data_IF_450585905931
#
_entry.id   IF_450585905931
#
_cell.length_a   1.000
_cell.length_b   1.000
_cell.length_c   1.000
_cell.angle_alpha   90.00
_cell.angle_beta   90.00
_cell.angle_gamma   90.00
#
_symmetry.space_group_name_H-M   'P 1'
#
loop_
_entity.id
_entity.type
_entity.pdbx_description
1 polymer ?
2 polymer ?
3 branched ?
4 non-polymer ?
5 non-polymer ?
6 water ?
#
# COMPACT_ATOMS: atom_id res chain seq x y z
N UNK A 1 -15.47 10.50 14.49
CA UNK A 1 -15.51 9.05 14.15
C UNK A 1 -14.30 8.55 13.35
N UNK A 2 -14.11 9.08 12.13
CA UNK A 2 -13.16 8.50 11.16
C UNK A 2 -13.90 7.46 10.33
N UNK A 3 -13.15 6.57 9.67
CA UNK A 3 -13.77 5.56 8.79
C UNK A 3 -12.99 4.24 8.68
N UNK A 4 -13.62 3.22 8.10
CA UNK A 4 -13.01 1.91 8.00
C UNK A 4 -11.77 1.86 7.11
N UNK A 5 -11.73 2.74 6.11
CA UNK A 5 -10.56 2.87 5.25
C UNK A 5 -9.34 3.46 6.00
N UNK A 6 -9.56 4.50 6.82
CA UNK A 6 -8.50 4.98 7.71
C UNK A 6 -7.99 3.87 8.63
N UNK A 7 -8.90 3.13 9.28
CA UNK A 7 -8.50 2.03 10.16
C UNK A 7 -7.64 1.00 9.44
N UNK A 8 -7.94 0.74 8.17
CA UNK A 8 -7.20 -0.24 7.39
C UNK A 8 -5.81 0.29 7.01
N UNK A 9 -5.72 1.58 6.69
CA UNK A 9 -4.43 2.27 6.53
C UNK A 9 -3.59 2.23 7.82
N UNK A 10 -4.23 2.43 8.97
CA UNK A 10 -3.56 2.34 10.27
C UNK A 10 -2.98 0.94 10.49
N UNK A 11 -3.81 -0.08 10.30
CA UNK A 11 -3.39 -1.49 10.49
C UNK A 11 -2.23 -1.83 9.56
N UNK A 12 -2.33 -1.36 8.32
CA UNK A 12 -1.28 -1.64 7.34
C UNK A 12 0.07 -1.04 7.74
N UNK A 13 0.08 0.25 8.12
CA UNK A 13 1.31 0.95 8.52
C UNK A 13 1.92 0.46 9.82
N UNK A 14 1.11 -0.27 10.60
CA UNK A 14 1.54 -0.90 11.86
C UNK A 14 1.95 -2.36 11.67
N UNK A 15 1.88 -2.84 10.43
CA UNK A 15 2.34 -4.18 10.10
C UNK A 15 3.57 -4.10 9.22
N UNK A 16 4.63 -4.81 9.59
CA UNK A 16 5.90 -4.75 8.85
C UNK A 16 5.74 -5.03 7.34
N UNK A 17 5.02 -6.09 7.00
CA UNK A 17 4.83 -6.49 5.61
C UNK A 17 3.97 -5.50 4.84
N UNK A 18 2.78 -5.20 5.35
CA UNK A 18 1.88 -4.33 4.60
C UNK A 18 2.53 -2.97 4.38
N UNK A 19 3.07 -2.39 5.46
CA UNK A 19 3.74 -1.08 5.40
C UNK A 19 4.79 -0.97 4.29
N UNK A 20 5.69 -1.95 4.24
CA UNK A 20 6.78 -2.01 3.27
C UNK A 20 6.28 -2.11 1.82
N UNK A 21 5.34 -3.00 1.57
CA UNK A 21 4.83 -3.22 0.22
C UNK A 21 3.86 -2.13 -0.24
N UNK A 22 3.17 -1.49 0.70
CA UNK A 22 2.44 -0.25 0.38
C UNK A 22 3.43 0.84 -0.13
N UNK A 23 4.47 1.15 0.65
CA UNK A 23 5.47 2.15 0.22
C UNK A 23 6.11 1.76 -1.09
N UNK A 24 6.37 0.45 -1.25
CA UNK A 24 6.96 -0.09 -2.47
C UNK A 24 6.12 0.18 -3.73
N UNK A 25 4.81 0.36 -3.57
CA UNK A 25 3.98 0.71 -4.73
C UNK A 25 3.62 2.19 -4.79
N UNK A 26 3.42 2.82 -3.64
CA UNK A 26 3.21 4.28 -3.63
C UNK A 26 4.38 5.01 -4.30
N UNK A 27 5.61 4.53 -4.07
CA UNK A 27 6.80 5.15 -4.68
C UNK A 27 6.76 5.23 -6.23
N UNK A 28 6.81 4.07 -6.93
CA UNK A 28 6.77 4.17 -8.41
C UNK A 28 5.47 4.77 -8.95
N UNK A 29 4.36 4.58 -8.23
CA UNK A 29 3.06 5.09 -8.68
C UNK A 29 2.90 6.62 -8.58
N UNK A 30 3.79 7.29 -7.83
CA UNK A 30 3.73 8.76 -7.65
C UNK A 30 4.99 9.49 -8.11
N UNK A 31 5.94 8.74 -8.67
CA UNK A 31 7.19 9.29 -9.19
C UNK A 31 7.02 9.58 -10.66
N UNK A 32 6.89 10.85 -11.01
CA UNK A 32 6.67 11.25 -12.40
C UNK A 32 7.94 11.11 -13.24
N UNK A 33 7.74 10.83 -14.52
CA UNK A 33 8.83 10.78 -15.50
C UNK A 33 8.79 12.02 -16.39
N UNK A 34 9.81 12.17 -17.25
CA UNK A 34 9.80 13.23 -18.25
C UNK A 34 8.67 12.99 -19.26
N UNK A 35 7.71 13.90 -19.26
CA UNK A 35 6.56 13.89 -20.17
C UNK A 35 5.47 12.85 -19.83
N UNK A 36 5.53 12.29 -18.61
CA UNK A 36 4.53 11.31 -18.14
C UNK A 36 4.27 11.45 -16.64
N UNK A 37 3.07 11.09 -16.19
CA UNK A 37 2.71 11.24 -14.78
C UNK A 37 3.40 10.19 -13.88
N UNK A 38 3.69 9.03 -14.45
CA UNK A 38 4.39 7.93 -13.75
C UNK A 38 4.95 6.92 -14.76
N UNK A 39 5.71 5.96 -14.27
CA UNK A 39 6.01 4.78 -15.08
C UNK A 39 4.96 3.71 -14.74
N UNK A 40 4.00 3.58 -15.66
CA UNK A 40 2.82 2.72 -15.46
C UNK A 40 3.22 1.25 -15.24
N UNK A 41 4.20 0.75 -16.02
CA UNK A 41 4.71 -0.61 -15.88
C UNK A 41 5.23 -0.89 -14.46
N UNK A 42 6.06 0.00 -13.94
CA UNK A 42 6.67 -0.16 -12.60
C UNK A 42 5.63 -0.01 -11.49
N UNK A 43 4.64 0.85 -11.73
CA UNK A 43 3.56 1.01 -10.78
C UNK A 43 2.71 -0.25 -10.76
N UNK A 44 2.31 -0.72 -11.95
CA UNK A 44 1.60 -2.00 -12.09
C UNK A 44 2.32 -3.15 -11.39
N UNK A 45 3.62 -3.28 -11.64
CA UNK A 45 4.43 -4.32 -11.00
C UNK A 45 4.31 -4.30 -9.48
N UNK A 46 4.53 -3.13 -8.89
CA UNK A 46 4.50 -2.99 -7.45
C UNK A 46 3.10 -3.26 -6.89
N UNK A 47 2.06 -2.90 -7.65
CA UNK A 47 0.67 -3.21 -7.26
C UNK A 47 0.42 -4.72 -7.18
N UNK A 48 0.86 -5.44 -8.20
CA UNK A 48 0.76 -6.91 -8.24
C UNK A 48 1.48 -7.52 -7.04
N UNK A 49 2.73 -7.09 -6.82
CA UNK A 49 3.50 -7.55 -5.65
C UNK A 49 2.81 -7.23 -4.33
N UNK A 50 2.17 -6.06 -4.22
CA UNK A 50 1.37 -5.74 -3.02
C UNK A 50 0.29 -6.78 -2.74
N UNK A 51 -0.54 -7.07 -3.71
CA UNK A 51 -1.63 -8.04 -3.50
C UNK A 51 -1.17 -9.49 -3.41
N UNK A 52 -0.08 -9.82 -4.09
CA UNK A 52 0.46 -11.18 -4.05
C UNK A 52 1.25 -11.45 -2.77
N UNK A 53 1.91 -10.43 -2.23
CA UNK A 53 2.82 -10.64 -1.11
C UNK A 53 2.25 -10.28 0.24
N UNK A 54 1.25 -9.41 0.27
CA UNK A 54 0.66 -8.99 1.53
C UNK A 54 -0.59 -9.81 1.84
N UNK A 55 -0.68 -10.40 3.05
CA UNK A 55 -1.86 -11.18 3.40
C UNK A 55 -3.16 -10.39 3.17
N UNK A 56 -4.17 -11.11 2.70
CA UNK A 56 -5.48 -10.56 2.33
C UNK A 56 -6.10 -9.67 3.40
N UNK A 57 -6.00 -10.06 4.67
CA UNK A 57 -6.63 -9.29 5.75
C UNK A 57 -6.17 -7.83 5.77
N UNK A 58 -4.90 -7.59 5.43
CA UNK A 58 -4.39 -6.22 5.27
C UNK A 58 -4.65 -5.60 3.92
N UNK A 59 -4.31 -6.30 2.84
CA UNK A 59 -4.45 -5.74 1.49
C UNK A 59 -5.92 -5.50 1.09
N UNK A 60 -6.81 -6.40 1.51
CA UNK A 60 -8.26 -6.25 1.24
C UNK A 60 -8.91 -5.15 2.08
N UNK A 61 -8.38 -4.95 3.29
CA UNK A 61 -8.91 -3.93 4.22
C UNK A 61 -8.93 -2.57 3.55
N UNK A 62 -7.86 -2.28 2.83
CA UNK A 62 -7.75 -1.00 2.16
C UNK A 62 -8.54 -0.92 0.85
N UNK A 63 -8.65 -2.05 0.14
CA UNK A 63 -9.29 -2.07 -1.17
C UNK A 63 -10.80 -2.17 -1.03
N UNK A 64 -11.24 -2.90 -0.01
CA UNK A 64 -12.64 -3.27 0.10
C UNK A 64 -13.36 -2.72 1.30
N UNK A 65 -12.75 -1.79 2.02
CA UNK A 65 -13.36 -1.19 3.21
C UNK A 65 -14.72 -0.56 2.89
N UNK A 66 -15.63 -0.67 3.84
CA UNK A 66 -16.98 -0.09 3.69
C UNK A 66 -16.96 1.36 4.12
N UNK A 67 -17.77 2.17 3.43
CA UNK A 67 -17.84 3.61 3.65
C UNK A 67 -19.26 4.15 3.88
N UNK A 68 -19.37 5.22 4.67
CA UNK A 68 -20.64 5.93 4.90
C UNK A 68 -20.63 7.35 4.31
N UNK A 69 -19.44 7.89 4.02
CA UNK A 69 -19.30 9.25 3.49
C UNK A 69 -18.27 9.40 2.35
N UNK A 70 -18.25 10.58 1.71
CA UNK A 70 -17.40 10.81 0.54
C UNK A 70 -15.91 10.92 0.90
N UNK A 71 -15.61 11.23 2.15
CA UNK A 71 -14.23 11.26 2.63
C UNK A 71 -13.64 9.85 2.64
N UNK A 72 -14.49 8.87 2.91
CA UNK A 72 -14.09 7.47 2.98
C UNK A 72 -13.94 6.87 1.57
N UNK A 73 -14.96 7.07 0.74
CA UNK A 73 -15.01 6.51 -0.61
C UNK A 73 -13.93 7.09 -1.51
N UNK A 74 -13.53 8.34 -1.24
CA UNK A 74 -12.45 8.98 -2.00
C UNK A 74 -11.07 8.45 -1.60
N UNK A 75 -10.90 8.15 -0.32
CA UNK A 75 -9.70 7.48 0.16
C UNK A 75 -9.59 6.08 -0.47
N UNK A 76 -10.71 5.35 -0.46
CA UNK A 76 -10.76 4.00 -1.04
C UNK A 76 -10.45 4.00 -2.53
N UNK A 77 -11.00 4.98 -3.25
CA UNK A 77 -10.75 5.12 -4.68
C UNK A 77 -9.28 5.41 -5.00
N UNK A 78 -8.55 6.01 -4.06
CA UNK A 78 -7.12 6.34 -4.26
C UNK A 78 -6.16 5.20 -3.93
N UNK A 79 -6.67 4.10 -3.36
CA UNK A 79 -5.84 2.97 -2.91
C UNK A 79 -4.87 2.48 -3.99
N UNK A 80 -5.36 2.35 -5.23
CA UNK A 80 -4.54 1.84 -6.34
C UNK A 80 -3.80 2.96 -7.10
N UNK A 81 -3.87 4.18 -6.58
CA UNK A 81 -3.26 5.35 -7.24
C UNK A 81 -3.75 5.53 -8.70
N UNK A 82 -5.07 5.65 -8.91
CA UNK A 82 -5.65 5.57 -10.28
C UNK A 82 -5.11 6.56 -11.30
N UNK A 83 -4.61 7.71 -10.86
CA UNK A 83 -4.09 8.72 -11.79
C UNK A 83 -2.94 8.12 -12.60
N UNK A 84 -2.24 7.18 -11.98
CA UNK A 84 -1.12 6.51 -12.61
C UNK A 84 -1.48 5.14 -13.20
N UNK A 85 -2.20 4.35 -12.41
CA UNK A 85 -2.37 2.92 -12.69
C UNK A 85 -3.62 2.57 -13.49
N UNK A 86 -4.55 3.52 -13.59
CA UNK A 86 -5.90 3.25 -14.09
C UNK A 86 -6.28 4.16 -15.26
N UNK A 87 -6.27 5.46 -15.01
CA UNK A 87 -6.67 6.44 -16.01
C UNK A 87 -5.66 6.52 -17.12
N UNK A 88 -6.15 6.84 -18.33
CA UNK A 88 -5.32 7.15 -19.51
C UNK A 88 -5.99 8.28 -20.29
N UNK A 89 -5.25 8.97 -21.15
CA UNK A 89 -5.83 10.06 -21.95
C UNK A 89 -7.14 9.61 -22.64
N UNK A 90 -7.12 8.44 -23.28
CA UNK A 90 -8.27 7.88 -24.00
C UNK A 90 -8.67 6.51 -23.45
N UNK A 91 -9.97 6.20 -23.51
CA UNK A 91 -10.45 4.86 -23.21
C UNK A 91 -10.43 3.99 -24.47
N UNK A 92 -9.69 2.86 -24.43
CA UNK A 92 -9.76 1.90 -25.52
C UNK A 92 -11.08 1.15 -25.48
N UNK A 93 -11.35 0.38 -26.52
CA UNK A 93 -12.52 -0.48 -26.53
C UNK A 93 -12.26 -1.72 -25.69
N UNK A 94 -13.20 -2.08 -24.83
CA UNK A 94 -13.05 -3.21 -23.91
C UNK A 94 -12.73 -4.56 -24.58
N UNK A 95 -13.14 -4.74 -25.82
CA UNK A 95 -12.80 -5.96 -26.55
C UNK A 95 -11.34 -5.96 -27.01
N UNK A 96 -10.82 -4.77 -27.34
CA UNK A 96 -9.40 -4.62 -27.69
C UNK A 96 -8.56 -4.85 -26.44
N UNK A 97 -8.98 -4.21 -25.34
CA UNK A 97 -8.35 -4.37 -24.03
C UNK A 97 -8.34 -5.84 -23.56
N UNK A 98 -9.48 -6.53 -23.69
CA UNK A 98 -9.50 -7.99 -23.47
C UNK A 98 -8.47 -8.76 -24.33
N UNK A 99 -8.36 -8.42 -25.62
CA UNK A 99 -7.35 -9.03 -26.49
C UNK A 99 -5.94 -8.81 -25.95
N UNK A 100 -5.59 -7.56 -25.60
CA UNK A 100 -4.25 -7.25 -25.04
C UNK A 100 -3.98 -8.05 -23.77
N UNK A 101 -4.99 -8.10 -22.89
CA UNK A 101 -4.95 -8.89 -21.67
C UNK A 101 -4.60 -10.35 -21.95
N UNK A 102 -5.30 -10.94 -22.92
CA UNK A 102 -5.12 -12.36 -23.27
C UNK A 102 -3.74 -12.74 -23.85
N UNK A 103 -2.98 -11.77 -24.34
CA UNK A 103 -1.62 -12.05 -24.82
C UNK A 103 -0.60 -12.12 -23.67
N UNK A 104 -1.07 -11.83 -22.45
CA UNK A 104 -0.20 -11.80 -21.30
C UNK A 104 -0.59 -12.90 -20.34
N UNK A 105 0.39 -13.70 -19.91
CA UNK A 105 0.08 -14.88 -19.11
C UNK A 105 -0.69 -14.50 -17.83
N UNK A 106 -0.18 -13.51 -17.09
CA UNK A 106 -0.81 -13.15 -15.81
C UNK A 106 -2.22 -12.56 -16.05
N UNK A 107 -2.32 -11.64 -17.00
CA UNK A 107 -3.62 -11.03 -17.28
C UNK A 107 -4.64 -12.07 -17.73
N UNK A 108 -4.27 -12.91 -18.72
CA UNK A 108 -5.16 -13.98 -19.20
C UNK A 108 -5.69 -14.83 -18.04
N UNK A 109 -4.78 -15.24 -17.16
CA UNK A 109 -5.09 -16.11 -16.04
C UNK A 109 -5.98 -15.46 -14.99
N UNK A 110 -5.64 -14.22 -14.60
CA UNK A 110 -6.43 -13.44 -13.64
C UNK A 110 -7.82 -13.08 -14.21
N UNK A 111 -7.87 -12.69 -15.49
CA UNK A 111 -9.16 -12.43 -16.15
C UNK A 111 -10.10 -13.65 -16.14
N UNK A 112 -9.57 -14.82 -16.49
CA UNK A 112 -10.37 -16.05 -16.46
C UNK A 112 -10.88 -16.38 -15.05
N UNK A 113 -10.01 -16.26 -14.04
CA UNK A 113 -10.43 -16.47 -12.64
C UNK A 113 -11.58 -15.55 -12.28
N UNK A 114 -11.52 -14.31 -12.78
CA UNK A 114 -12.55 -13.31 -12.50
C UNK A 114 -13.89 -13.73 -13.05
N UNK A 115 -13.92 -14.07 -14.35
CA UNK A 115 -15.18 -14.48 -14.98
C UNK A 115 -15.73 -15.78 -14.45
N UNK A 116 -14.81 -16.66 -14.04
CA UNK A 116 -15.18 -17.93 -13.41
C UNK A 116 -15.72 -17.73 -11.99
N UNK A 117 -14.97 -16.99 -11.16
CA UNK A 117 -15.25 -16.90 -9.74
C UNK A 117 -16.29 -15.86 -9.34
N UNK A 118 -16.50 -14.85 -10.17
CA UNK A 118 -17.45 -13.77 -9.83
C UNK A 118 -18.70 -13.84 -10.70
N UNK A 119 -18.97 -15.03 -11.23
CA UNK A 119 -20.11 -15.25 -12.06
C UNK A 119 -21.34 -15.16 -11.18
N UNK A 120 -22.24 -14.18 -11.45
CA UNK A 120 -23.45 -14.11 -10.62
C UNK A 120 -24.48 -15.18 -11.00
N UNK A 121 -25.08 -15.79 -9.99
CA UNK A 121 -26.25 -16.64 -10.15
C UNK A 121 -27.35 -16.15 -9.22
N UNK A 122 -28.46 -15.70 -9.82
CA UNK A 122 -29.60 -15.13 -9.07
C UNK A 122 -30.37 -16.11 -8.19
N UNK A 123 -30.14 -17.40 -8.38
CA UNK A 123 -30.89 -18.43 -7.66
C UNK A 123 -30.18 -18.91 -6.39
N UNK A 124 -28.94 -18.44 -6.21
CA UNK A 124 -28.11 -18.80 -5.06
C UNK A 124 -28.26 -17.78 -3.92
N UNK A 125 -27.99 -18.24 -2.69
CA UNK A 125 -28.05 -17.39 -1.49
C UNK A 125 -26.93 -16.33 -1.48
N UNK A 126 -25.72 -16.76 -1.83
CA UNK A 126 -24.58 -15.87 -1.98
C UNK A 126 -24.69 -14.99 -3.23
N UNK A 127 -25.46 -15.46 -4.21
CA UNK A 127 -25.65 -14.79 -5.51
C UNK A 127 -24.46 -15.07 -6.45
N UNK A 128 -23.61 -16.02 -6.07
CA UNK A 128 -22.45 -16.43 -6.86
C UNK A 128 -22.57 -17.87 -7.34
N UNK A 129 -22.39 -18.11 -8.64
CA UNK A 129 -22.41 -19.47 -9.21
C UNK A 129 -21.48 -20.38 -8.43
N UNK A 130 -20.22 -19.96 -8.27
CA UNK A 130 -19.20 -20.71 -7.53
C UNK A 130 -19.31 -20.62 -6.00
N UNK A 131 -20.22 -19.76 -5.52
CA UNK A 131 -20.58 -19.66 -4.09
C UNK A 131 -19.39 -19.52 -3.14
N UNK A 132 -18.50 -18.60 -3.47
CA UNK A 132 -17.27 -18.42 -2.74
C UNK A 132 -16.79 -16.99 -2.91
N UNK A 133 -17.09 -16.16 -1.91
CA UNK A 133 -16.69 -14.77 -1.95
C UNK A 133 -15.16 -14.62 -2.00
N UNK A 134 -14.45 -15.43 -1.22
CA UNK A 134 -12.99 -15.42 -1.17
C UNK A 134 -12.33 -15.54 -2.53
N UNK A 135 -12.78 -16.49 -3.36
CA UNK A 135 -12.22 -16.69 -4.70
C UNK A 135 -12.57 -15.58 -5.68
N UNK A 136 -13.75 -14.99 -5.53
CA UNK A 136 -14.13 -13.81 -6.32
C UNK A 136 -13.29 -12.56 -5.98
N UNK A 137 -13.09 -12.32 -4.68
CA UNK A 137 -12.27 -11.19 -4.23
C UNK A 137 -10.81 -11.35 -4.67
N UNK A 138 -10.32 -12.58 -4.56
CA UNK A 138 -9.00 -12.97 -5.00
C UNK A 138 -8.85 -12.73 -6.48
N UNK A 139 -9.89 -13.08 -7.24
CA UNK A 139 -9.83 -12.91 -8.68
C UNK A 139 -9.86 -11.45 -9.07
N UNK A 140 -10.73 -10.69 -8.40
CA UNK A 140 -10.88 -9.26 -8.66
C UNK A 140 -9.63 -8.46 -8.28
N UNK A 141 -9.20 -8.56 -7.03
CA UNK A 141 -7.97 -7.89 -6.60
C UNK A 141 -6.82 -8.30 -7.51
N UNK A 142 -6.83 -9.56 -7.97
CA UNK A 142 -5.84 -10.10 -8.90
C UNK A 142 -5.65 -9.34 -10.21
N UNK A 143 -6.69 -8.65 -10.67
CA UNK A 143 -6.56 -7.87 -11.91
C UNK A 143 -5.78 -6.58 -11.75
N UNK A 144 -5.62 -6.12 -10.52
CA UNK A 144 -4.95 -4.85 -10.26
C UNK A 144 -3.46 -4.95 -10.57
N UNK A 145 -3.00 -4.08 -11.46
CA UNK A 145 -1.65 -4.17 -11.98
C UNK A 145 -1.57 -4.91 -13.32
N UNK A 146 -2.72 -5.28 -13.89
CA UNK A 146 -2.74 -5.80 -15.27
C UNK A 146 -3.32 -4.70 -16.14
N UNK A 147 -3.28 -4.85 -17.47
CA UNK A 147 -3.96 -3.87 -18.33
C UNK A 147 -5.47 -3.76 -18.01
N UNK A 148 -5.99 -4.80 -17.37
CA UNK A 148 -7.38 -4.89 -16.98
C UNK A 148 -7.65 -4.29 -15.58
N UNK A 149 -6.65 -3.58 -15.03
CA UNK A 149 -6.77 -2.86 -13.76
C UNK A 149 -8.14 -2.18 -13.64
N UNK A 150 -8.97 -2.63 -12.67
CA UNK A 150 -10.27 -2.08 -12.36
C UNK A 150 -10.21 -1.14 -11.16
N UNK A 151 -11.23 -0.28 -11.06
CA UNK A 151 -11.35 0.61 -9.92
C UNK A 151 -12.78 1.07 -9.77
N UNK A 152 -13.11 1.52 -8.56
CA UNK A 152 -14.40 2.13 -8.28
C UNK A 152 -14.64 3.30 -9.23
N UNK A 153 -15.82 3.34 -9.83
CA UNK A 153 -16.21 4.44 -10.72
C UNK A 153 -17.22 5.39 -10.08
N UNK A 154 -18.22 4.83 -9.39
CA UNK A 154 -19.43 5.54 -8.95
C UNK A 154 -19.40 5.80 -7.44
N UNK A 155 -18.89 6.97 -7.03
CA UNK A 155 -18.70 7.31 -5.60
C UNK A 155 -19.89 7.09 -4.64
N UNK A 156 -21.09 6.86 -5.19
CA UNK A 156 -22.25 6.49 -4.38
C UNK A 156 -22.50 4.97 -4.31
N UNK A 157 -21.60 4.17 -4.89
CA UNK A 157 -21.78 2.71 -4.91
C UNK A 157 -20.47 1.92 -5.00
N UNK A 158 -20.60 0.60 -5.03
CA UNK A 158 -19.47 -0.32 -5.16
C UNK A 158 -19.18 -0.70 -6.62
N UNK A 159 -19.70 0.09 -7.56
CA UNK A 159 -19.57 -0.19 -9.00
C UNK A 159 -18.13 -0.02 -9.51
N UNK A 160 -17.65 -1.03 -10.21
CA UNK A 160 -16.29 -1.02 -10.77
C UNK A 160 -16.30 -1.27 -12.27
N UNK A 161 -15.23 -0.86 -12.94
CA UNK A 161 -15.02 -1.10 -14.35
C UNK A 161 -13.54 -0.96 -14.64
N UNK A 162 -13.04 -1.66 -15.69
CA UNK A 162 -11.66 -1.38 -16.10
C UNK A 162 -11.64 -0.08 -16.88
N UNK A 163 -10.48 0.30 -17.41
CA UNK A 163 -10.38 1.54 -18.16
C UNK A 163 -10.59 1.29 -19.67
N UNK A 164 -11.86 1.26 -20.05
CA UNK A 164 -12.28 0.96 -21.40
C UNK A 164 -13.77 1.25 -21.49
N UNK A 165 -14.26 1.48 -22.70
CA UNK A 165 -15.69 1.54 -22.94
C UNK A 165 -16.03 0.80 -24.22
N UNK A 166 -17.30 0.85 -24.62
CA UNK A 166 -17.74 0.09 -25.77
C UNK A 166 -18.03 0.94 -27.01
N UNK A 167 -17.42 2.12 -27.07
CA UNK A 167 -17.52 2.96 -28.27
C UNK A 167 -16.85 2.28 -29.46
N UNK A 168 -17.46 2.44 -30.64
CA UNK A 168 -16.93 1.88 -31.89
C UNK A 168 -16.75 0.37 -31.87
N UNK A 169 -17.78 -0.35 -31.46
CA UNK A 169 -17.70 -1.81 -31.39
C UNK A 169 -18.16 -2.53 -32.65
N UNK A 170 -18.74 -1.80 -33.62
CA UNK A 170 -19.33 -2.42 -34.82
C UNK A 170 -20.31 -3.52 -34.44
N UNK A 171 -20.18 -4.69 -35.04
CA UNK A 171 -21.07 -5.83 -34.74
C UNK A 171 -20.84 -6.46 -33.36
N UNK A 172 -19.77 -6.08 -32.68
CA UNK A 172 -19.43 -6.72 -31.40
C UNK A 172 -19.93 -5.98 -30.13
N UNK A 173 -20.77 -4.98 -30.34
CA UNK A 173 -21.29 -4.17 -29.24
C UNK A 173 -21.98 -4.96 -28.12
N UNK A 174 -22.76 -5.98 -28.46
CA UNK A 174 -23.45 -6.75 -27.43
C UNK A 174 -22.48 -7.54 -26.55
N UNK A 175 -21.50 -8.17 -27.21
CA UNK A 175 -20.41 -8.87 -26.54
C UNK A 175 -19.59 -7.88 -25.70
N UNK A 176 -19.27 -6.72 -26.26
CA UNK A 176 -18.56 -5.68 -25.51
C UNK A 176 -19.29 -5.29 -24.22
N UNK A 177 -20.59 -5.01 -24.34
CA UNK A 177 -21.39 -4.57 -23.20
C UNK A 177 -21.52 -5.66 -22.13
N UNK A 178 -21.71 -6.90 -22.58
CA UNK A 178 -21.67 -8.06 -21.70
C UNK A 178 -20.39 -8.12 -20.86
N UNK A 179 -19.25 -7.92 -21.53
CA UNK A 179 -17.95 -7.89 -20.85
C UNK A 179 -17.90 -6.73 -19.83
N UNK A 180 -18.24 -5.52 -20.28
CA UNK A 180 -18.15 -4.34 -19.44
C UNK A 180 -19.09 -4.37 -18.24
N UNK A 181 -20.31 -4.84 -18.48
CA UNK A 181 -21.35 -4.89 -17.44
C UNK A 181 -21.11 -6.00 -16.43
N UNK A 182 -20.27 -6.96 -16.80
CA UNK A 182 -19.86 -8.00 -15.86
C UNK A 182 -19.04 -7.40 -14.72
N UNK A 183 -18.34 -6.29 -14.99
CA UNK A 183 -17.70 -5.50 -13.96
C UNK A 183 -18.72 -4.55 -13.30
N UNK A 184 -19.43 -3.77 -14.11
CA UNK A 184 -20.27 -2.67 -13.61
C UNK A 184 -21.49 -3.10 -12.79
N UNK A 185 -22.16 -4.15 -13.26
CA UNK A 185 -23.40 -4.59 -12.64
C UNK A 185 -23.24 -6.05 -12.28
N UNK A 186 -22.47 -6.30 -11.22
CA UNK A 186 -22.13 -7.65 -10.81
C UNK A 186 -22.52 -7.89 -9.37
N UNK A 187 -23.68 -8.52 -9.17
CA UNK A 187 -24.22 -8.78 -7.83
C UNK A 187 -23.34 -9.71 -7.01
N UNK A 188 -22.67 -10.66 -7.67
CA UNK A 188 -21.76 -11.55 -6.96
C UNK A 188 -20.60 -10.76 -6.34
N UNK A 189 -19.90 -9.99 -7.19
CA UNK A 189 -18.82 -9.12 -6.74
C UNK A 189 -19.23 -8.11 -5.66
N UNK A 190 -20.36 -7.42 -5.89
CA UNK A 190 -20.87 -6.43 -4.93
C UNK A 190 -21.15 -7.07 -3.56
N UNK A 191 -21.77 -8.27 -3.57
CA UNK A 191 -22.05 -8.98 -2.33
C UNK A 191 -20.76 -9.38 -1.62
N UNK A 192 -19.79 -9.84 -2.42
CA UNK A 192 -18.51 -10.28 -1.89
C UNK A 192 -17.76 -9.12 -1.22
N UNK A 193 -17.79 -7.95 -1.84
CA UNK A 193 -17.16 -6.77 -1.24
C UNK A 193 -17.92 -6.30 0.01
N UNK A 194 -19.25 -6.25 -0.08
CA UNK A 194 -20.07 -5.96 1.10
C UNK A 194 -19.78 -6.92 2.24
N UNK A 195 -19.65 -8.21 1.90
CA UNK A 195 -19.36 -9.25 2.89
C UNK A 195 -18.02 -9.03 3.60
N UNK A 196 -16.99 -8.65 2.85
CA UNK A 196 -15.70 -8.36 3.46
C UNK A 196 -15.79 -7.13 4.38
N UNK A 197 -16.50 -6.10 3.92
CA UNK A 197 -16.69 -4.86 4.68
C UNK A 197 -17.49 -5.02 5.95
N UNK A 198 -18.33 -6.05 6.01
CA UNK A 198 -19.13 -6.37 7.21
C UNK A 198 -18.27 -7.01 8.29
N UNK A 199 -17.42 -7.96 7.88
CA UNK A 199 -16.48 -8.62 8.78
C UNK A 199 -16.64 -10.13 8.86
N UNK A 200 -16.96 -10.75 7.73
CA UNK A 200 -17.18 -12.20 7.66
C UNK A 200 -15.93 -13.02 7.99
N UNK B 1 32.64 -7.74 26.06
CA UNK B 1 32.78 -9.23 25.90
C UNK B 1 31.42 -9.95 25.93
N UNK B 2 30.62 -9.67 26.96
CA UNK B 2 29.20 -10.05 26.98
C UNK B 2 28.38 -8.94 26.32
N UNK B 3 29.07 -8.06 25.59
CA UNK B 3 28.48 -6.92 24.91
C UNK B 3 28.65 -5.62 25.69
N UNK B 4 29.62 -4.81 25.30
CA UNK B 4 29.73 -3.45 25.79
C UNK B 4 28.49 -2.62 25.39
N UNK B 5 28.14 -1.65 26.23
CA UNK B 5 27.07 -0.69 25.93
C UNK B 5 25.68 -1.35 25.66
N UNK B 6 25.36 -2.39 26.44
CA UNK B 6 24.08 -3.11 26.35
C UNK B 6 22.88 -2.17 26.54
N UNK B 7 23.11 -1.04 27.20
CA UNK B 7 22.04 -0.08 27.51
C UNK B 7 21.62 0.83 26.35
N UNK B 8 22.31 0.72 25.22
CA UNK B 8 21.97 1.48 24.01
C UNK B 8 20.89 0.64 23.32
N UNK B 9 19.64 1.11 23.38
CA UNK B 9 18.52 0.26 22.96
C UNK B 9 17.46 0.98 22.12
N UNK B 10 16.63 0.16 21.48
CA UNK B 10 15.55 0.62 20.61
C UNK B 10 14.30 0.81 21.45
N UNK B 11 13.58 1.90 21.22
CA UNK B 11 12.28 2.11 21.88
C UNK B 11 11.23 2.51 20.84
N UNK B 12 10.05 1.90 20.93
CA UNK B 12 8.98 2.13 19.96
C UNK B 12 7.85 2.96 20.54
N UNK B 13 7.40 3.95 19.78
CA UNK B 13 6.17 4.67 20.15
C UNK B 13 5.17 4.83 19.01
N UNK B 14 3.91 4.74 19.38
CA UNK B 14 2.80 4.84 18.46
C UNK B 14 2.38 6.32 18.33
N UNK B 15 2.37 6.83 17.11
CA UNK B 15 2.17 8.24 16.85
C UNK B 15 1.19 8.50 15.69
N UNK B 16 0.55 9.67 15.72
CA UNK B 16 -0.05 10.22 14.51
C UNK B 16 1.10 10.78 13.67
N UNK B 17 0.97 10.75 12.34
CA UNK B 17 1.98 11.36 11.48
C UNK B 17 2.11 12.87 11.79
N UNK B 18 1.01 13.50 12.22
CA UNK B 18 1.03 14.93 12.51
C UNK B 18 1.90 15.30 13.71
N UNK B 19 2.10 14.34 14.63
CA UNK B 19 2.94 14.52 15.83
C UNK B 19 4.41 14.75 15.50
N UNK B 20 4.81 14.38 14.29
CA UNK B 20 6.21 14.46 13.87
C UNK B 20 6.65 15.87 13.56
N UNK B 21 5.69 16.76 13.37
CA UNK B 21 5.96 18.14 12.99
C UNK B 21 6.70 18.34 11.68
N UNK B 22 6.49 17.45 10.70
CA UNK B 22 7.23 17.50 9.44
C UNK B 22 6.51 18.26 8.31
N UNK B 23 5.37 18.88 8.63
CA UNK B 23 4.61 19.68 7.67
C UNK B 23 3.39 19.03 7.03
N UNK B 24 3.04 17.82 7.49
CA UNK B 24 1.99 17.02 6.86
C UNK B 24 0.66 17.26 7.51
N UNK B 25 -0.40 17.19 6.71
CA UNK B 25 -1.77 17.27 7.22
C UNK B 25 -2.53 16.00 6.82
N UNK B 26 -2.69 15.10 7.78
CA UNK B 26 -3.18 13.76 7.52
C UNK B 26 -3.66 13.12 8.82
N UNK B 27 -4.57 12.16 8.70
CA UNK B 27 -5.10 11.42 9.84
C UNK B 27 -4.35 10.11 10.06
N UNK B 28 -3.34 9.85 9.21
CA UNK B 28 -2.62 8.57 9.26
C UNK B 28 -1.63 8.46 10.43
N UNK B 29 -1.18 7.24 10.70
CA UNK B 29 -0.44 6.90 11.93
C UNK B 29 0.83 6.08 11.62
N UNK B 30 1.71 5.93 12.60
CA UNK B 30 2.94 5.13 12.45
C UNK B 30 3.44 4.62 13.81
N UNK B 31 4.38 3.67 13.76
CA UNK B 31 5.26 3.34 14.86
C UNK B 31 6.58 4.09 14.58
N UNK B 32 6.98 4.96 15.50
CA UNK B 32 8.29 5.61 15.41
C UNK B 32 9.20 5.00 16.46
N UNK B 33 10.42 4.64 16.04
CA UNK B 33 11.39 3.96 16.91
C UNK B 33 12.71 4.74 16.98
N UNK B 34 13.26 4.90 18.18
CA UNK B 34 14.45 5.70 18.37
C UNK B 34 15.47 4.98 19.25
N UNK B 35 16.71 5.45 19.17
CA UNK B 35 17.84 4.82 19.85
C UNK B 35 18.27 5.70 21.00
N UNK B 36 18.34 5.14 22.22
CA UNK B 36 18.84 5.88 23.39
C UNK B 36 19.52 4.97 24.43
N UNK B 37 20.33 5.58 25.28
CA UNK B 37 21.10 4.87 26.30
C UNK B 37 22.57 5.25 26.25
N UNK B 38 23.33 4.79 27.23
CA UNK B 38 24.71 5.26 27.41
C UNK B 38 25.73 4.52 26.53
N UNK B 39 26.80 5.23 26.19
CA UNK B 39 27.92 4.72 25.40
C UNK B 39 29.24 5.01 26.12
N UNK B 40 29.29 4.62 27.39
CA UNK B 40 30.44 4.91 28.23
C UNK B 40 31.65 4.04 27.92
N UNK B 41 31.40 2.79 27.55
CA UNK B 41 32.46 1.84 27.23
C UNK B 41 32.99 2.09 25.82
N UNK B 42 34.32 2.12 25.69
CA UNK B 42 35.01 2.42 24.42
C UNK B 42 35.10 1.18 23.52
N UNK B 43 34.59 1.29 22.30
CA UNK B 43 34.60 0.17 21.37
C UNK B 43 35.54 0.41 20.19
N UNK B 44 36.22 1.56 20.15
CA UNK B 44 37.15 1.82 19.06
C UNK B 44 38.45 2.40 19.59
N UNK B 45 39.52 2.34 18.78
CA UNK B 45 40.80 2.94 19.13
C UNK B 45 40.62 4.40 19.55
N UNK B 46 39.90 5.16 18.73
CA UNK B 46 39.69 6.58 18.96
C UNK B 46 39.00 6.83 20.31
N UNK B 47 37.96 6.04 20.58
CA UNK B 47 37.20 6.11 21.83
C UNK B 47 38.03 5.66 23.03
N UNK B 48 38.90 4.66 22.83
CA UNK B 48 39.81 4.24 23.90
C UNK B 48 40.76 5.39 24.25
N UNK B 49 41.31 6.05 23.23
CA UNK B 49 42.19 7.20 23.46
C UNK B 49 41.49 8.30 24.29
N UNK B 50 40.27 8.68 23.90
CA UNK B 50 39.52 9.71 24.62
C UNK B 50 39.31 9.37 26.11
N UNK B 51 38.93 8.13 26.36
CA UNK B 51 38.66 7.62 27.69
C UNK B 51 39.94 7.61 28.52
N UNK B 52 41.04 7.17 27.90
CA UNK B 52 42.34 7.10 28.57
C UNK B 52 42.93 8.46 28.87
N UNK B 53 42.70 9.42 27.99
CA UNK B 53 43.17 10.78 28.21
C UNK B 53 42.39 11.50 29.32
N UNK B 54 41.11 11.15 29.52
CA UNK B 54 40.37 11.69 30.67
C UNK B 54 40.90 11.02 31.94
N UNK B 55 41.09 9.71 31.89
CA UNK B 55 41.61 8.99 33.04
C UNK B 55 42.96 9.52 33.52
N UNK B 56 43.91 9.77 32.60
CA UNK B 56 45.25 10.25 32.98
C UNK B 56 45.40 11.77 33.02
N UNK B 57 44.27 12.45 32.86
CA UNK B 57 44.14 13.91 33.01
C UNK B 57 44.80 14.77 31.94
N UNK B 58 45.22 14.16 30.84
CA UNK B 58 45.69 14.91 29.67
C UNK B 58 44.53 15.64 28.97
N UNK B 59 43.30 15.22 29.26
CA UNK B 59 42.10 15.96 28.87
C UNK B 59 41.40 16.50 30.12
N UNK B 60 41.65 17.77 30.44
CA UNK B 60 41.10 18.41 31.66
C UNK B 60 39.57 18.50 31.53
N UNK B 61 38.91 17.35 31.72
CA UNK B 61 37.46 17.18 31.53
C UNK B 61 37.09 15.69 31.48
N UNK B 62 35.80 15.39 31.62
CA UNK B 62 35.31 14.03 31.44
C UNK B 62 34.16 13.96 30.42
N UNK B 63 34.09 12.85 29.69
CA UNK B 63 33.03 12.58 28.70
C UNK B 63 33.05 13.48 27.43
N UNK B 64 34.17 14.15 27.18
CA UNK B 64 34.30 15.04 26.01
C UNK B 64 34.46 14.21 24.72
N UNK B 65 33.69 14.56 23.69
CA UNK B 65 33.75 13.91 22.38
C UNK B 65 33.27 12.47 22.36
N UNK B 66 32.51 12.11 23.40
CA UNK B 66 32.07 10.73 23.59
C UNK B 66 31.14 10.26 22.47
N UNK B 67 31.16 8.96 22.22
CA UNK B 67 30.20 8.32 21.34
C UNK B 67 28.78 8.47 21.88
N UNK B 68 27.78 8.29 21.02
CA UNK B 68 26.36 8.30 21.46
C UNK B 68 25.52 7.21 20.79
N UNK B 69 24.40 6.87 21.43
CA UNK B 69 23.52 5.81 20.97
C UNK B 69 22.61 6.27 19.81
N UNK B 70 22.86 5.72 18.62
CA UNK B 70 22.31 6.27 17.39
C UNK B 70 21.86 5.14 16.44
N UNK B 71 20.97 5.47 15.47
CA UNK B 71 20.56 4.39 14.57
C UNK B 71 21.72 3.96 13.69
N UNK B 72 21.89 2.64 13.53
CA UNK B 72 22.88 2.12 12.57
C UNK B 72 22.15 1.40 11.42
N UNK B 73 20.83 1.36 11.50
CA UNK B 73 19.95 0.91 10.42
C UNK B 73 18.57 1.53 10.63
N UNK B 74 17.85 1.74 9.54
CA UNK B 74 16.54 2.38 9.58
C UNK B 74 15.41 1.44 9.17
N UNK B 75 14.21 1.66 9.73
CA UNK B 75 13.01 0.94 9.33
C UNK B 75 12.65 1.23 7.86
N UNK B 76 11.77 0.42 7.28
CA UNK B 76 11.33 0.60 5.90
C UNK B 76 10.51 1.87 5.77
N UNK B 77 10.41 2.37 4.54
CA UNK B 77 9.65 3.56 4.22
C UNK B 77 8.20 3.45 4.68
N UNK B 78 7.66 4.58 5.12
CA UNK B 78 6.26 4.69 5.53
C UNK B 78 5.55 5.69 4.61
N UNK B 79 4.42 5.28 4.06
CA UNK B 79 3.66 6.13 3.17
C UNK B 79 2.28 6.36 3.76
N UNK B 80 1.61 7.41 3.29
CA UNK B 80 0.27 7.77 3.77
C UNK B 80 -0.39 8.70 2.77
N UNK B 81 -1.72 8.74 2.81
CA UNK B 81 -2.53 9.63 2.00
C UNK B 81 -2.99 10.78 2.89
N UNK B 82 -2.73 12.02 2.48
CA UNK B 82 -3.08 13.19 3.30
C UNK B 82 -4.52 13.66 3.08
N UNK B 83 -4.87 14.80 3.70
CA UNK B 83 -6.25 15.27 3.74
C UNK B 83 -6.73 15.78 2.39
N UNK B 84 -5.77 16.19 1.56
CA UNK B 84 -6.04 16.67 0.22
C UNK B 84 -5.87 15.56 -0.84
N UNK B 85 -5.94 14.31 -0.39
CA UNK B 85 -5.68 13.10 -1.19
C UNK B 85 -4.35 13.09 -1.94
N UNK B 86 -3.30 13.62 -1.31
CA UNK B 86 -1.95 13.56 -1.86
C UNK B 86 -1.18 12.54 -1.06
N UNK B 87 -0.41 11.70 -1.76
CA UNK B 87 0.45 10.68 -1.16
C UNK B 87 1.82 11.23 -0.81
N UNK B 88 2.36 10.75 0.29
CA UNK B 88 3.73 11.07 0.69
C UNK B 88 4.44 9.82 1.14
N UNK B 89 5.77 9.86 1.10
CA UNK B 89 6.58 8.80 1.67
C UNK B 89 7.64 9.34 2.60
N UNK B 90 7.66 8.82 3.82
CA UNK B 90 8.71 9.05 4.79
C UNK B 90 9.81 8.03 4.67
N UNK B 91 11.05 8.52 4.61
CA UNK B 91 12.24 7.67 4.53
C UNK B 91 13.24 7.99 5.66
N UNK B 92 13.92 6.96 6.16
CA UNK B 92 14.97 7.12 7.18
C UNK B 92 14.48 7.94 8.37
N UNK B 93 13.24 7.65 8.78
CA UNK B 93 12.54 8.38 9.82
C UNK B 93 12.50 7.63 11.15
N UNK B 94 12.79 6.32 11.10
CA UNK B 94 12.62 5.46 12.25
C UNK B 94 13.77 4.43 12.30
N UNK B 95 14.23 4.11 13.51
CA UNK B 95 15.40 3.25 13.66
C UNK B 95 15.03 1.77 13.68
N UNK B 96 15.88 0.95 13.04
CA UNK B 96 15.75 -0.52 13.08
C UNK B 96 16.77 -1.16 14.04
N UNK B 97 17.99 -0.63 14.08
CA UNK B 97 19.03 -1.09 15.02
C UNK B 97 19.83 0.08 15.60
N UNK B 98 20.26 -0.08 16.85
CA UNK B 98 21.01 0.95 17.55
C UNK B 98 22.46 0.55 17.76
N UNK B 99 23.33 1.56 17.81
CA UNK B 99 24.71 1.36 18.19
C UNK B 99 25.33 2.67 18.64
N UNK B 100 26.47 2.56 19.31
CA UNK B 100 27.28 3.70 19.73
C UNK B 100 28.21 4.09 18.60
N UNK B 101 28.17 5.35 18.19
CA UNK B 101 28.94 5.83 17.04
C UNK B 101 29.51 7.20 17.36
#
# INVERSE_FOLDING_TARGET
>A
KGNNCLDAAKACNLDDTCKKYRSAYITPCTTSMSNEVCNRRKCHKALRQFFDKVPAKHSYGMLFCSCRDIACTERRRQTIVPVCSYEERERPNCLSLQDSCKTNYICRSRLADFFTNCQPESRSVSNCLKENYADCLLAYSGLIGTVMTPNYVDSSSLSVAPWCDCSNSGNDLEDCLKFLNFFKDNTCLKNAIQAFGNGS
>B
QRGKNRGCVLTAIHLNVTDLGLGYETKEELIFRYCSGSCDAAETTYDKILKNLSRNRRLVSDKVGQACCRPIAFDDDLSFLDDNLVYHILRKHSAKRCGCI
#
